data_IF_978932303346
#
_entry.id   IF_978932303346
#
_cell.length_a   1.000
_cell.length_b   1.000
_cell.length_c   1.000
_cell.angle_alpha   90.00
_cell.angle_beta   90.00
_cell.angle_gamma   90.00
#
_symmetry.space_group_name_H-M   'P 1'
#
loop_
_entity.id
_entity.type
_entity.pdbx_description
1 polymer ?
#
# COMPACT_ATOMS: atom_id res chain seq x y z
N UNK A 1 -15.88 -19.74 -3.69
CA UNK A 1 -16.06 -18.43 -2.57
C UNK A 1 -16.31 -17.68 -3.63
N UNK A 2 -17.25 -16.41 -3.57
CA UNK A 2 -17.79 -15.43 -4.68
C UNK A 2 -16.85 -14.80 -4.82
N UNK A 3 -16.01 -14.33 -6.42
CA UNK A 3 -15.14 -13.35 -6.72
C UNK A 3 -15.45 -12.02 -6.05
N UNK A 4 -16.53 -12.19 -5.87
CA UNK A 4 -17.04 -10.26 -5.35
C UNK A 4 -16.51 -10.38 -3.93
N UNK A 5 -17.03 -11.37 -3.04
CA UNK A 5 -16.52 -11.66 -1.56
C UNK A 5 -14.98 -11.72 -1.27
N UNK A 6 -14.22 -12.86 -2.50
CA UNK A 6 -13.00 -12.51 -2.15
C UNK A 6 -12.24 -11.31 -2.56
N UNK A 7 -12.90 -10.36 -3.68
CA UNK A 7 -12.11 -9.47 -3.71
C UNK A 7 -12.47 -8.15 -2.30
N UNK A 8 -13.74 -8.11 -1.94
CA UNK A 8 -13.81 -6.79 -0.97
C UNK A 8 -13.29 -7.85 0.43
N UNK A 9 -13.00 -9.12 1.13
CA UNK A 9 -12.01 -9.52 1.86
C UNK A 9 -10.66 -9.10 1.41
N UNK A 10 -10.15 -8.91 0.27
CA UNK A 10 -8.62 -8.90 0.32
C UNK A 10 -8.89 -7.28 0.22
N UNK A 11 -9.30 -6.87 0.15
CA UNK A 11 -9.29 -4.83 0.48
C UNK A 11 -9.42 -4.64 1.84
N UNK A 12 -10.69 -5.21 2.68
CA UNK A 12 -10.72 -5.22 3.73
C UNK A 12 -9.39 -5.56 4.48
N UNK A 13 -9.01 -6.81 4.40
CA UNK A 13 -7.30 -7.03 5.31
C UNK A 13 -6.18 -6.25 4.90
N UNK A 14 -6.08 -5.62 3.49
CA UNK A 14 -5.21 -4.55 3.42
C UNK A 14 -5.41 -3.40 4.28
N UNK A 15 -6.48 -3.33 4.15
CA UNK A 15 -6.94 -1.65 4.85
C UNK A 15 -6.37 -1.72 5.93
N UNK A 16 -7.10 -3.22 7.01
CA UNK A 16 -6.93 -3.13 8.30
C UNK A 16 -4.83 -3.50 8.77
N UNK A 17 -4.00 -3.95 7.57
CA UNK A 17 -3.02 -3.88 7.63
C UNK A 17 -2.21 -2.76 7.43
N UNK A 18 -2.61 -1.73 6.71
CA UNK A 18 -1.97 -0.18 6.03
C UNK A 18 -2.20 0.36 7.68
N UNK A 19 -3.47 0.14 8.28
CA UNK A 19 -3.61 1.01 9.70
C UNK A 19 -2.82 0.60 10.73
N UNK A 20 -2.77 -0.82 11.06
CA UNK A 20 -1.75 -1.33 11.95
C UNK A 20 -0.76 -1.02 12.05
N UNK A 21 -0.03 -0.66 10.51
CA UNK A 21 1.20 -0.50 10.31
C UNK A 21 2.05 0.86 10.65
N UNK A 22 0.73 1.63 10.50
CA UNK A 22 0.87 3.18 10.53
C UNK A 22 0.53 3.35 11.81
N UNK A 23 -0.25 2.98 12.44
CA UNK A 23 -0.09 2.87 13.90
C UNK A 23 0.83 2.62 14.48
N UNK A 24 1.65 1.39 14.03
CA UNK A 24 3.10 1.06 14.73
C UNK A 24 4.42 1.76 13.87
N UNK A 25 4.21 2.08 12.77
CA UNK A 25 5.62 3.43 12.55
C UNK A 25 4.86 4.75 13.43
N UNK A 26 3.74 5.00 13.34
CA UNK A 26 3.29 5.88 14.62
C UNK A 26 4.03 6.19 16.21
N UNK A 27 3.61 4.78 16.72
CA UNK A 27 4.17 4.13 18.15
C UNK A 27 5.70 4.19 18.65
N UNK A 28 6.32 4.17 17.22
CA UNK A 28 8.07 3.88 17.13
C UNK A 28 8.00 5.16 16.73
N UNK A 29 7.59 6.29 16.84
CA UNK A 29 8.40 7.33 16.72
C UNK A 29 8.85 7.91 15.21
N UNK A 30 8.50 7.34 14.18
CA UNK A 30 9.21 6.76 13.02
C UNK A 30 8.42 8.02 12.19
N UNK A 31 6.54 8.42 12.31
CA UNK A 31 6.42 9.57 11.35
C UNK A 31 7.10 11.02 11.73
N UNK A 32 7.48 11.20 13.04
CA UNK A 32 7.61 12.54 14.02
C UNK A 32 8.93 13.01 13.04
N UNK A 33 9.98 12.32 12.82
CA UNK A 33 11.26 13.20 12.16
C UNK A 33 11.23 13.45 10.57
N UNK A 34 12.07 14.66 10.38
CA UNK A 34 12.42 15.11 9.35
C UNK A 34 12.29 13.91 8.32
N UNK A 35 12.55 12.84 8.22
CA UNK A 35 12.46 11.34 7.08
C UNK A 35 11.47 10.99 7.87
N UNK A 36 9.96 10.77 6.94
CA UNK A 36 8.82 9.91 7.74
C UNK A 36 9.33 8.91 7.25
N UNK A 37 9.25 7.28 7.93
CA UNK A 37 9.34 5.95 7.28
C UNK A 37 8.02 5.73 7.86
N UNK A 38 7.12 5.41 6.78
CA UNK A 38 5.66 4.76 7.08
C UNK A 38 5.79 3.36 6.43
N UNK A 39 5.63 2.31 7.36
CA UNK A 39 5.44 1.15 7.25
C UNK A 39 4.36 0.45 6.07
N UNK A 40 3.23 1.11 6.45
CA UNK A 40 2.38 1.14 5.96
C UNK A 40 2.20 1.25 4.38
N UNK A 41 3.10 2.22 4.07
CA UNK A 41 3.62 2.51 2.67
C UNK A 41 4.19 1.74 1.34
N UNK A 42 4.85 0.41 1.91
CA UNK A 42 5.20 -0.49 2.02
C UNK A 42 4.55 -1.43 0.85
N UNK A 43 2.81 -1.24 1.46
CA UNK A 43 1.77 -2.36 1.20
C UNK A 43 1.18 -1.39 -0.17
N UNK A 44 1.61 -0.21 -0.74
CA UNK A 44 1.82 0.09 -1.88
C UNK A 44 2.24 -0.20 -3.04
N UNK A 45 2.73 -1.34 -3.08
CA UNK A 45 2.69 -2.44 -4.13
C UNK A 45 1.94 -3.88 -4.35
N UNK A 46 1.20 -3.91 -3.34
CA UNK A 46 0.51 -4.94 -3.23
C UNK A 46 -0.99 -5.17 -4.97
N UNK A 47 -1.51 -3.58 -4.76
CA UNK A 47 -1.87 -3.65 -6.59
C UNK A 47 -0.98 -4.28 -7.70
N UNK A 48 0.09 -4.36 -7.99
CA UNK A 48 0.88 -5.56 -8.33
C UNK A 48 0.23 -6.63 -8.67
N UNK A 49 -0.46 -7.23 -7.66
CA UNK A 49 -1.18 -8.56 -7.21
C UNK A 49 -2.34 -9.04 -7.60
N UNK A 50 -3.25 -7.97 -6.53
CA UNK A 50 -4.57 -7.65 -6.74
C UNK A 50 -5.40 -5.87 -6.72
N UNK A 51 -6.15 -6.06 -7.78
CA UNK A 51 -6.61 -5.01 -7.87
C UNK A 51 -7.58 -4.18 -6.72
N UNK A 52 -7.80 -5.17 -5.72
CA UNK A 52 -8.35 -5.09 -4.53
C UNK A 52 -7.25 -3.95 -3.41
N UNK A 53 -6.08 -4.03 -3.72
CA UNK A 53 -5.72 -3.78 -2.93
C UNK A 53 -5.38 -1.71 -3.43
N UNK A 54 -6.69 -1.61 -4.46
CA UNK A 54 -6.59 -0.10 -4.60
C UNK A 54 -7.58 0.71 -3.47
N UNK A 55 -8.84 0.26 -3.62
CA UNK A 55 -9.73 0.42 -2.92
C UNK A 55 -9.49 0.34 -1.59
N UNK A 56 -8.89 -0.80 -0.96
CA UNK A 56 -8.01 -1.23 0.72
C UNK A 56 -6.74 -0.33 1.13
N UNK A 57 -5.68 0.27 0.36
CA UNK A 57 -4.97 1.27 0.64
C UNK A 57 -5.56 2.85 0.50
N UNK A 58 -6.34 3.12 0.04
CA UNK A 58 -7.05 4.22 0.34
C UNK A 58 -7.86 4.06 1.24
N UNK A 59 -9.10 3.18 1.78
CA UNK A 59 -9.74 3.04 2.86
C UNK A 59 -8.84 3.33 3.91
N UNK A 60 -7.83 2.05 3.91
CA UNK A 60 -6.74 2.25 4.93
C UNK A 60 -5.89 3.55 5.48
N UNK A 61 -5.49 4.50 4.35
CA UNK A 61 -4.97 5.76 4.56
C UNK A 61 -5.75 6.59 5.26
N UNK A 62 -7.35 6.78 4.68
CA UNK A 62 -8.02 7.58 5.60
C UNK A 62 -8.31 7.13 6.92
N UNK A 63 -8.78 5.94 7.37
CA UNK A 63 -8.86 5.34 8.52
C UNK A 63 -7.40 6.00 9.65
N UNK A 64 -6.33 5.20 9.08
CA UNK A 64 -5.12 5.34 10.24
C UNK A 64 -4.76 6.97 10.12
N UNK A 65 -4.56 7.66 8.95
CA UNK A 65 -4.34 9.23 9.15
C UNK A 65 -5.66 10.29 10.35
N UNK A 66 -6.59 9.36 9.61
CA UNK A 66 -8.13 10.10 10.79
C UNK A 66 -7.41 9.27 12.29
N UNK A 67 -7.38 8.31 12.40
CA UNK A 67 -6.75 8.00 13.86
C UNK A 67 -5.49 8.40 14.55
N UNK A 68 -4.81 8.73 13.24
CA UNK A 68 -3.61 9.45 13.85
C UNK A 68 -3.50 11.03 14.20
N UNK A 69 -4.54 11.80 14.43
CA UNK A 69 -5.06 13.03 14.60
C UNK A 69 -4.58 14.27 13.20
N UNK A 70 -4.47 13.52 12.20
CA UNK A 70 -3.97 14.20 10.61
C UNK A 70 -4.73 15.61 10.94
N UNK A 71 -4.80 16.49 9.84
CA UNK A 71 -5.60 17.37 9.62
C UNK A 71 -6.74 17.01 8.29
N UNK A 72 -7.29 17.51 8.26
CA UNK A 72 -8.34 17.33 7.36
C UNK A 72 -8.26 17.31 5.84
N UNK A 73 -7.36 18.45 5.68
CA UNK A 73 -6.36 18.52 4.35
C UNK A 73 -5.31 17.46 3.98
N UNK A 74 -4.75 17.06 5.04
CA UNK A 74 -3.70 15.91 5.20
C UNK A 74 -4.56 14.22 5.17
N UNK A 75 -5.71 14.16 5.75
CA UNK A 75 -6.38 13.08 5.80
C UNK A 75 -6.82 13.11 3.98
N UNK A 76 -7.37 13.95 3.46
CA UNK A 76 -7.77 14.19 1.84
C UNK A 76 -6.45 13.87 1.01
N UNK A 77 -5.22 14.89 1.05
CA UNK A 77 -4.36 14.99 0.11
C UNK A 77 -3.88 13.70 -0.06
N UNK A 78 -3.09 13.37 1.55
CA UNK A 78 -2.50 12.61 1.53
C UNK A 78 -3.38 10.81 1.56
N UNK A 79 -4.46 10.44 1.48
CA UNK A 79 -5.29 9.76 0.45
C UNK A 79 -5.40 9.62 -1.01
N UNK A 80 -5.79 10.85 -1.06
CA UNK A 80 -5.40 11.06 -2.80
C UNK A 80 -4.09 10.57 -3.19
N UNK A 81 -3.05 11.09 -2.77
CA UNK A 81 -1.67 10.46 -3.30
C UNK A 81 -1.18 8.88 -3.05
N UNK A 82 -1.96 8.40 -1.85
CA UNK A 82 -1.83 6.89 -2.06
C UNK A 82 -2.73 6.22 -2.84
N UNK A 83 -4.19 6.68 -3.47
CA UNK A 83 -4.62 6.33 -4.19
C UNK A 83 -4.40 6.37 -5.79
N UNK A 84 -3.94 7.56 -6.04
CA UNK A 84 -3.07 7.88 -7.28
C UNK A 84 -1.58 6.90 -7.03
N UNK A 85 -0.75 6.73 -6.12
CA UNK A 85 0.38 5.83 -6.52
C UNK A 85 -0.36 4.32 -6.82
N UNK A 86 -1.48 4.16 -5.73
CA UNK A 86 -1.99 2.96 -5.86
C UNK A 86 -2.40 2.48 -7.20
N UNK A 87 -3.00 2.90 -7.71
CA UNK A 87 -3.23 2.97 -9.20
C UNK A 87 -1.93 2.98 -10.36
N UNK A 88 -1.68 4.11 -10.03
CA UNK A 88 -0.17 4.07 -10.79
C UNK A 88 0.33 2.53 -10.91
N UNK A 89 0.70 1.97 -10.03
CA UNK A 89 1.38 1.08 -9.09
C UNK A 89 0.76 -0.43 -10.44
N UNK A 90 -0.56 -0.38 -10.30
CA UNK A 90 -1.46 -1.72 -10.90
C UNK A 90 -1.14 -1.01 -12.42
N UNK A 91 -0.95 0.06 -13.01
CA UNK A 91 -0.80 -0.28 -14.12
C UNK A 91 0.50 -0.49 -14.83
N UNK A 92 1.56 -0.36 -13.92
CA UNK A 92 2.69 -0.86 -13.82
C UNK A 92 2.94 -1.87 -13.72
N UNK A 93 2.07 -2.64 -13.60
CA UNK A 93 2.12 -4.18 -12.91
C UNK A 93 2.60 -5.28 -13.54
N UNK A 94 2.72 -5.43 -15.21
CA UNK A 94 2.72 -6.12 -16.03
C UNK A 94 3.80 -5.73 -16.81
N UNK A 95 4.70 -4.40 -16.21
CA UNK A 95 5.93 -3.58 -16.61
C UNK A 95 6.80 -4.20 -16.10
N UNK A 96 8.40 -3.56 -15.87
CA UNK A 96 9.27 -3.82 -15.43
C UNK A 96 9.30 -3.65 -13.85
N UNK A 97 9.94 -4.55 -13.01
CA UNK A 97 9.25 -4.63 -11.88
C UNK A 97 10.12 -3.05 -11.04
N UNK A 98 10.69 -2.98 -10.99
CA UNK A 98 11.53 -1.57 -10.71
C UNK A 98 10.71 -0.50 -10.86
N UNK A 99 9.42 -0.01 -11.91
CA UNK A 99 8.81 0.52 -12.07
C UNK A 99 7.49 1.03 -11.01
N UNK A 100 7.00 -0.41 -10.36
CA UNK A 100 5.86 -0.63 -9.35
C UNK A 100 5.85 0.61 -8.46
N UNK A 101 7.52 0.41 -7.77
CA UNK A 101 7.15 1.53 -6.79
C UNK A 101 7.32 3.10 -7.12
N UNK A 102 7.47 3.53 -8.48
CA UNK A 102 7.91 4.90 -8.81
C UNK A 102 6.70 5.67 -8.57
N UNK A 103 5.09 5.30 -9.18
CA UNK A 103 4.17 6.06 -8.45
C UNK A 103 3.66 6.91 -7.07
N UNK A 104 3.57 5.52 -6.22
CA UNK A 104 3.43 6.17 -4.67
C UNK A 104 4.77 7.10 -4.70
N UNK A 105 5.97 6.66 -4.85
CA UNK A 105 6.88 7.69 -4.27
C UNK A 105 6.64 9.21 -5.24
N UNK A 106 6.65 9.21 -6.35
CA UNK A 106 6.37 10.22 -7.03
C UNK A 106 5.12 11.12 -6.43
N UNK A 107 3.65 10.39 -6.57
CA UNK A 107 2.93 11.01 -6.13
C UNK A 107 2.69 11.64 -4.51
N UNK A 108 3.91 10.50 -4.05
CA UNK A 108 3.86 11.55 -2.32
C UNK A 108 4.73 12.49 -2.06
N UNK A 109 5.90 12.42 -3.41
CA UNK A 109 7.01 13.79 -3.07
C UNK A 109 6.68 14.66 -3.68
N UNK A 110 5.51 14.47 -4.50
CA UNK A 110 4.88 16.19 -4.65
C UNK A 110 3.57 16.62 -3.75
N UNK A 111 2.78 15.63 -3.55
CA UNK A 111 1.45 15.79 -2.86
C UNK A 111 2.15 16.88 -1.43
N UNK A 112 2.50 15.68 -0.82
CA UNK A 112 2.84 15.46 0.75
C UNK A 112 3.72 16.43 0.91
N UNK A 113 4.67 17.64 0.78
CA UNK A 113 5.27 18.66 0.77
C UNK A 113 4.49 20.00 0.91
N UNK A 114 3.62 20.01 0.07
CA UNK A 114 2.76 21.11 0.14
C UNK A 114 1.38 21.22 1.26
N UNK A 115 1.04 19.70 1.87
CA UNK A 115 0.66 19.67 3.30
C UNK A 115 1.72 20.14 4.30
N UNK A 116 2.67 19.35 4.41
CA UNK A 116 3.35 20.48 5.52
C UNK A 116 4.10 21.50 5.61
N UNK A 117 3.97 22.65 3.95
CA UNK A 117 3.95 23.59 3.93
C UNK A 117 2.54 24.42 4.60
N UNK A 118 1.66 24.18 3.79
CA UNK A 118 0.51 24.76 3.97
C UNK A 118 -0.29 24.82 4.58
N UNK A 119 -0.20 23.19 5.41
CA UNK A 119 -1.71 23.19 6.27
C UNK A 119 -0.83 22.87 7.67
N UNK A 120 0.23 22.71 7.54
CA UNK A 120 0.92 21.89 9.31
C UNK A 120 2.13 23.46 9.06
N UNK A 121 2.10 24.35 8.22
CA UNK A 121 2.90 25.29 8.62
C UNK A 121 4.28 25.06 9.06
N UNK A 122 4.86 23.99 8.67
CA UNK A 122 6.17 23.46 9.29
C UNK A 122 7.19 24.77 8.21
N UNK A 123 8.49 24.77 9.76
CA UNK A 123 9.48 25.85 9.07
C UNK A 123 10.24 24.92 8.06
N UNK A 124 10.52 25.13 7.23
CA UNK A 124 11.26 24.72 5.78
C UNK A 124 10.42 25.24 4.55
N UNK A 125 11.43 24.87 3.06
CA UNK A 125 10.88 25.20 2.02
C UNK A 125 10.59 23.94 1.18
N UNK A 126 9.36 24.44 0.41
CA UNK A 126 9.01 22.83 -0.56
C UNK A 126 10.08 22.17 -1.01
N UNK A 127 11.09 22.51 -1.32
CA UNK A 127 12.27 21.54 -1.82
C UNK A 127 13.02 20.91 -0.69
N UNK A 128 13.23 21.34 0.53
CA UNK A 128 13.42 20.34 1.37
C UNK A 128 12.23 19.64 1.92
N UNK A 129 11.05 19.77 1.62
CA UNK A 129 10.50 18.65 2.27
C UNK A 129 9.86 17.71 1.15
N UNK A 130 10.05 17.91 -0.05
CA UNK A 130 10.24 17.45 -1.34
C UNK A 130 11.36 16.10 -1.53
N UNK A 131 12.67 16.76 0.13
CA UNK A 131 13.76 15.56 -0.39
C UNK A 131 13.72 14.74 0.65
N UNK A 132 13.13 15.44 2.32
CA UNK A 132 13.23 14.37 3.61
C UNK A 132 11.42 13.53 2.63
N UNK A 133 10.41 13.60 2.72
CA UNK A 133 9.58 13.09 2.10
C UNK A 133 10.19 11.97 1.12
N UNK A 134 10.76 12.39 -0.11
CA UNK A 134 11.18 11.71 -1.09
C UNK A 134 11.88 10.39 -0.95
N UNK A 135 13.09 10.72 0.11
CA UNK A 135 14.14 9.89 1.12
C UNK A 135 13.18 8.62 1.98
N UNK A 136 12.06 9.16 2.80
CA UNK A 136 11.31 8.74 3.20
C UNK A 136 10.74 7.54 2.34
N UNK A 137 9.93 7.89 1.18
CA UNK A 137 9.03 7.41 -0.08
C UNK A 137 10.08 6.16 -0.44
N UNK A 138 11.36 6.17 -0.76
CA UNK A 138 12.19 5.40 -1.10
C UNK A 138 12.75 4.28 -0.32
N UNK A 139 12.45 4.70 0.41
CA UNK A 139 12.94 3.85 1.79
C UNK A 139 11.56 2.90 2.13
N UNK A 140 10.73 3.53 1.79
CA UNK A 140 9.18 2.85 2.31
C UNK A 140 8.64 1.98 1.22
N UNK A 141 8.41 2.62 0.11
CA UNK A 141 7.95 1.73 -0.94
C UNK A 141 9.26 1.08 -1.64
N UNK A 142 10.08 1.50 -2.12
CA UNK A 142 11.24 1.70 -2.34
C UNK A 142 12.12 0.20 -1.75
N UNK A 143 12.37 0.59 -1.03
CA UNK A 143 12.91 -0.91 0.07
C UNK A 143 11.87 -1.96 0.47
N UNK A 144 11.13 -1.26 0.99
CA UNK A 144 10.45 -2.19 1.87
C UNK A 144 9.16 -3.00 0.79
N UNK A 145 8.77 -1.86 -0.11
CA UNK A 145 7.78 -2.66 -0.99
C UNK A 145 8.57 -3.67 -2.25
N UNK A 146 9.66 -3.43 -2.29
CA UNK A 146 10.34 -4.21 -3.26
C UNK A 146 10.94 -5.63 -2.38
N UNK A 147 11.01 -5.67 -1.21
CA UNK A 147 11.37 -6.70 -0.13
C UNK A 147 9.67 -7.31 -0.25
N UNK A 148 8.92 -6.42 0.60
CA UNK A 148 7.26 -7.43 0.42
C UNK A 148 6.99 -7.71 -1.38
N UNK A 149 7.17 -7.60 -2.10
CA UNK A 149 6.90 -8.37 -3.63
C UNK A 149 8.18 -9.25 -3.44
N UNK A 150 8.99 -9.29 -3.28
CA UNK A 150 9.68 -10.37 -3.21
C UNK A 150 9.25 -11.58 -2.96
N UNK A 151 8.98 -11.14 -1.11
CA UNK A 151 8.54 -12.53 -0.36
C UNK A 151 6.93 -12.89 -1.05
N UNK A 152 6.01 -11.91 -1.19
CA UNK A 152 4.97 -12.30 -1.57
C UNK A 152 4.94 -12.95 -2.98
N UNK A 153 6.00 -12.95 -3.80
CA UNK A 153 5.83 -13.30 -5.44
C UNK A 153 6.02 -14.67 -5.31
N UNK A 154 6.55 -15.13 -4.38
CA UNK A 154 7.03 -16.50 -3.93
C UNK A 154 5.74 -17.34 -3.42
N UNK A 155 4.67 -16.53 -2.50
CA UNK A 155 3.43 -17.06 -2.34
C UNK A 155 2.09 -16.69 -2.83
N UNK A 156 2.55 -16.58 -4.10
CA UNK A 156 1.61 -15.65 -5.18
C UNK A 156 0.26 -16.68 -4.97
N UNK A 157 0.79 -17.70 -5.35
CA UNK A 157 -0.62 -18.69 -5.71
C UNK A 157 -1.55 -19.13 -4.97
N UNK A 158 -1.01 -18.89 -3.35
CA UNK A 158 -1.64 -19.30 -2.59
C UNK A 158 -2.72 -18.24 -1.72
N UNK A 159 -2.22 -16.98 -1.76
CA UNK A 159 -2.69 -15.83 -1.23
C UNK A 159 -3.71 -15.49 -2.08
N UNK A 160 -3.95 -15.14 -3.60
CA UNK A 160 -3.99 -14.68 -4.89
C UNK A 160 -4.80 -15.32 -5.59
N UNK A 161 -4.20 -16.30 -6.10
CA UNK A 161 -5.31 -17.27 -7.05
C UNK A 161 -5.71 -18.36 -6.50
N UNK A 162 -6.65 -18.32 -4.52
CA UNK A 162 -7.21 -19.25 -3.84
C UNK A 162 -8.20 -20.27 -4.95
N UNK A 163 -9.10 -19.66 -6.37
CA UNK A 163 -9.76 -20.04 -6.72
C UNK A 163 -9.16 -21.15 -7.33
N UNK A 164 -8.02 -21.55 -7.86
CA UNK A 164 -7.81 -22.42 -8.53
C UNK A 164 -7.45 -23.56 -7.42
N UNK A 165 -6.90 -23.31 -6.66
CA UNK A 165 -6.77 -24.47 -5.02
C UNK A 165 -8.32 -24.69 -4.77
N UNK A 166 -9.09 -24.33 -5.00
CA UNK A 166 -10.35 -25.11 -4.37
C UNK A 166 -10.78 -26.00 -5.52
N UNK A 167 -10.46 -26.04 -7.16
CA UNK A 167 -10.74 -26.43 -7.91
C UNK A 167 -9.88 -28.04 -8.24
N UNK A 168 -8.80 -27.93 -7.46
CA UNK A 168 -7.85 -28.92 -7.72
C UNK A 168 -8.67 -30.06 -6.47
N UNK A 169 -8.92 -29.58 -5.50
CA UNK A 169 -9.36 -30.37 -4.07
C UNK A 169 -10.67 -30.68 -4.41
N UNK A 170 -11.68 -30.55 -5.20
CA UNK A 170 -12.71 -31.12 -5.92
C UNK A 170 -12.95 -32.12 -6.77
N UNK A 171 -11.47 -31.74 -7.42
CA UNK A 171 -11.57 -32.98 -8.49
C UNK A 171 -10.43 -34.05 -8.09
N UNK A 172 -10.30 -34.28 -6.82
CA UNK A 172 -9.01 -35.15 -6.40
C UNK A 172 -10.01 -35.96 -5.88
N UNK A 173 -11.16 -36.49 -5.16
CA UNK A 173 -12.37 -37.17 -4.55
C UNK A 173 -12.42 -38.34 -5.32
N UNK A 174 -12.79 -37.88 -6.39
CA UNK A 174 -13.51 -38.80 -7.48
C UNK A 174 -12.22 -40.07 -8.58
N UNK A 175 -10.85 -40.01 -8.16
CA UNK A 175 -9.76 -40.70 -8.35
C UNK A 175 -9.68 -41.85 -7.41
N UNK A 176 -10.12 -41.78 -6.09
CA UNK A 176 -9.87 -42.49 -5.25
C UNK A 176 -10.98 -43.63 -5.18
N UNK A 177 -11.97 -42.92 -5.84
CA UNK A 177 -13.45 -43.92 -5.83
C UNK A 177 -13.49 -45.42 -6.74
N UNK A 178 -12.63 -44.92 -7.51
CA UNK A 178 -12.40 -46.12 -8.69
C UNK A 178 -11.06 -47.15 -8.57
N UNK A 179 -10.73 -47.31 -7.41
CA UNK A 179 -10.13 -48.35 -7.46
C UNK A 179 -10.58 -49.93 -6.51
#
# INVERSE_FOLDING_TARGET
MNKKVLYLVHGAVIAALYVVLTMLANALGLANYAIQVRFSEALTILPVFTPAAIPGLFLGCIISNTMTGCMLLDIIFGSLATLIGAFGTYLLRDKNKWLAPLPPIIANTIIVPFVLAYVYHLEGGIPYFMLTVGIGEIISCGVLGMLLRTVLQKYRKYIFDVQKLSLIHISEPTRLALI
#
